data_IF_732639488127
#
_entry.id   IF_732639488127
#
_cell.length_a   1.000
_cell.length_b   1.000
_cell.length_c   1.000
_cell.angle_alpha   90.00
_cell.angle_beta   90.00
_cell.angle_gamma   90.00
#
_symmetry.space_group_name_H-M   'P 1'
#
loop_
_entity.id
_entity.type
_entity.pdbx_description
1 polymer ?
#
# COMPACT_ATOMS: atom_id res chain seq x y z
N UNK A 1 -29.60 -3.20 -12.16
CA UNK A 1 -28.79 -2.41 -11.64
C UNK A 1 -28.89 -1.76 -10.45
N UNK A 2 -30.03 -1.44 -9.98
CA UNK A 2 -29.72 -1.42 -8.33
C UNK A 2 -29.66 -2.74 -7.20
N UNK A 3 -29.70 -3.70 -8.22
CA UNK A 3 -29.53 -4.93 -7.24
C UNK A 3 -28.04 -5.28 -7.03
N UNK A 4 -27.23 -4.63 -7.80
CA UNK A 4 -25.67 -4.93 -8.02
C UNK A 4 -24.82 -4.03 -6.77
N UNK A 5 -25.54 -2.52 -6.68
CA UNK A 5 -24.86 -1.03 -5.88
C UNK A 5 -25.41 -2.00 -4.31
N UNK A 6 -26.83 -2.46 -4.44
CA UNK A 6 -27.16 -2.85 -3.02
C UNK A 6 -26.48 -3.94 -2.11
N UNK A 7 -25.56 -4.79 -3.36
CA UNK A 7 -25.00 -6.04 -2.59
C UNK A 7 -23.58 -5.11 -2.23
N UNK A 8 -22.67 -4.11 -2.33
CA UNK A 8 -21.94 -3.61 -2.13
C UNK A 8 -22.07 -2.54 -0.58
N UNK A 9 -23.06 -1.75 -0.64
CA UNK A 9 -23.26 -1.32 0.44
C UNK A 9 -23.58 -2.40 1.79
N UNK A 10 -24.36 -3.72 1.09
CA UNK A 10 -24.45 -4.65 2.21
C UNK A 10 -23.47 -5.63 2.67
N UNK A 11 -22.30 -5.15 1.94
CA UNK A 11 -21.45 -5.98 2.49
C UNK A 11 -19.95 -5.13 3.62
N UNK A 12 -20.27 -4.02 3.16
CA UNK A 12 -19.58 -3.17 4.18
C UNK A 12 -20.40 -3.15 5.42
N UNK A 13 -21.66 -2.99 5.30
CA UNK A 13 -22.91 -3.41 6.65
C UNK A 13 -22.33 -5.02 7.02
N UNK A 14 -22.40 -5.67 6.40
CA UNK A 14 -21.84 -7.46 6.99
C UNK A 14 -20.56 -7.32 7.28
N UNK A 15 -19.49 -6.48 7.04
CA UNK A 15 -18.64 -6.55 8.24
C UNK A 15 -18.47 -5.71 9.13
N UNK A 16 -19.26 -4.97 9.53
CA UNK A 16 -19.88 -4.12 10.49
C UNK A 16 -20.61 -5.04 11.25
N UNK A 17 -21.14 -5.53 11.38
CA UNK A 17 -22.23 -6.88 11.58
C UNK A 17 -21.64 -7.73 11.60
N UNK A 18 -20.39 -8.67 11.66
CA UNK A 18 -20.01 -9.62 12.06
C UNK A 18 -19.10 -9.33 13.19
N UNK A 19 -19.15 -7.91 13.60
CA UNK A 19 -18.28 -7.17 14.50
C UNK A 19 -19.10 -6.86 15.93
N UNK A 20 -20.33 -7.47 15.82
CA UNK A 20 -21.17 -6.89 16.44
C UNK A 20 -22.18 -7.96 17.15
N UNK A 21 -22.05 -9.11 17.22
CA UNK A 21 -22.41 -10.58 18.06
C UNK A 21 -21.81 -11.41 19.04
N UNK A 22 -21.89 -11.00 19.90
CA UNK A 22 -21.97 -11.63 20.90
C UNK A 22 -22.12 -11.28 22.43
N UNK A 23 -23.08 -11.43 22.98
CA UNK A 23 -23.71 -10.90 24.62
C UNK A 23 -23.36 -12.10 25.85
N UNK A 24 -21.86 -12.23 26.34
CA UNK A 24 -21.43 -13.04 27.06
C UNK A 24 -21.82 -12.24 28.93
N UNK A 25 -22.26 -12.54 29.53
CA UNK A 25 -22.64 -11.87 30.90
C UNK A 25 -21.61 -13.21 32.07
N UNK A 26 -21.14 -11.46 32.51
CA UNK A 26 -20.17 -12.20 33.51
C UNK A 26 -20.41 -13.34 34.54
N UNK A 27 -19.20 -13.65 34.90
CA UNK A 27 -18.77 -14.58 35.93
C UNK A 27 -17.30 -13.98 36.14
N UNK A 28 -17.18 -13.11 37.59
CA UNK A 28 -16.06 -12.64 37.88
C UNK A 28 -15.18 -13.34 39.22
N UNK A 29 -15.08 -14.41 39.60
CA UNK A 29 -14.00 -15.16 40.16
C UNK A 29 -12.92 -14.49 40.44
N UNK A 30 -12.32 -13.68 41.03
CA UNK A 30 -11.39 -12.77 41.64
C UNK A 30 -9.87 -13.87 42.91
N UNK A 31 -8.75 -13.47 41.59
CA UNK A 31 -8.10 -14.52 42.37
C UNK A 31 -6.07 -13.88 41.85
N UNK A 32 -5.85 -13.42 42.53
CA UNK A 32 -4.51 -13.10 42.88
C UNK A 32 -3.24 -12.52 41.75
N UNK A 33 -2.90 -11.15 41.87
CA UNK A 33 -1.75 -10.54 41.49
C UNK A 33 -0.68 -11.53 41.53
N UNK A 34 0.14 -12.02 40.33
CA UNK A 34 1.63 -12.39 39.59
C UNK A 34 2.17 -11.65 39.13
N UNK A 35 2.85 -10.10 38.98
CA UNK A 35 3.54 -9.81 38.71
C UNK A 35 4.69 -10.79 37.41
N UNK A 36 3.95 -10.97 35.91
CA UNK A 36 4.90 -11.85 35.13
C UNK A 36 5.10 -10.79 34.46
N UNK A 37 6.76 -11.26 34.18
CA UNK A 37 7.74 -10.78 33.24
C UNK A 37 7.43 -11.62 32.17
N UNK A 38 6.62 -11.53 30.79
CA UNK A 38 6.41 -12.72 29.85
C UNK A 38 7.86 -13.13 29.34
N UNK A 39 8.86 -13.78 29.95
CA UNK A 39 9.64 -14.37 29.72
C UNK A 39 9.42 -15.79 29.81
N UNK A 40 9.18 -16.24 29.16
CA UNK A 40 8.50 -18.01 28.68
C UNK A 40 8.85 -18.65 29.57
N UNK A 41 8.18 -18.92 30.76
CA UNK A 41 8.77 -19.99 31.57
C UNK A 41 8.77 -20.80 30.65
N UNK A 42 9.84 -21.89 30.64
CA UNK A 42 10.11 -22.76 30.13
C UNK A 42 9.52 -24.15 30.67
N UNK A 43 8.20 -24.19 30.32
CA UNK A 43 7.79 -25.77 30.80
C UNK A 43 6.45 -25.66 31.08
N UNK A 44 5.31 -23.79 30.82
CA UNK A 44 4.02 -24.15 30.87
C UNK A 44 3.87 -23.35 29.44
N UNK A 45 3.17 -24.81 28.68
CA UNK A 45 2.51 -24.51 27.45
C UNK A 45 1.17 -24.13 27.74
N UNK A 46 0.67 -23.11 27.84
CA UNK A 46 -0.60 -21.88 27.92
C UNK A 46 -0.54 -21.73 26.52
N UNK A 47 -1.75 -23.05 25.92
CA UNK A 47 -2.06 -22.96 24.65
C UNK A 47 -3.09 -21.82 24.09
N UNK A 48 -3.18 -21.14 24.85
CA UNK A 48 -4.15 -19.65 24.93
C UNK A 48 -3.50 -18.71 23.12
N UNK A 49 -4.37 -19.60 22.12
CA UNK A 49 -4.52 -19.06 20.83
C UNK A 49 -5.18 -17.57 21.08
N UNK A 50 -5.01 -16.22 21.19
CA UNK A 50 -6.12 -15.46 21.18
C UNK A 50 -6.75 -15.53 19.07
N UNK A 51 -8.17 -14.64 19.28
CA UNK A 51 -8.93 -14.95 18.20
C UNK A 51 -7.71 -13.74 17.13
N UNK A 52 -7.38 -12.86 17.87
CA UNK A 52 -6.69 -11.98 16.63
C UNK A 52 -5.23 -12.42 16.35
N UNK A 53 -4.76 -13.42 17.10
CA UNK A 53 -3.29 -14.15 16.13
C UNK A 53 -3.79 -14.71 14.95
N UNK A 54 -4.89 -14.91 14.68
CA UNK A 54 -5.20 -16.10 13.34
C UNK A 54 -5.91 -14.65 12.43
N UNK A 55 -5.70 -13.56 12.88
CA UNK A 55 -5.93 -12.31 11.80
C UNK A 55 -4.43 -12.32 11.20
N UNK A 56 -3.14 -12.38 12.22
CA UNK A 56 -1.97 -12.50 11.69
C UNK A 56 -1.19 -13.59 11.44
N UNK A 57 -2.39 -14.88 10.94
CA UNK A 57 -1.42 -16.37 9.91
C UNK A 57 -1.29 -15.86 8.71
N UNK A 58 -0.23 -16.53 8.23
CA UNK A 58 0.36 -15.58 6.43
C UNK A 58 -1.10 -16.14 5.91
N UNK A 59 -1.79 -17.13 5.59
CA UNK A 59 -2.25 -17.89 4.87
C UNK A 59 -4.38 -16.85 4.60
N UNK A 60 -4.23 -16.23 5.48
CA UNK A 60 -5.45 -15.27 6.15
C UNK A 60 -4.79 -13.68 5.81
N UNK A 61 -3.65 -13.28 5.75
CA UNK A 61 -3.46 -12.25 5.49
C UNK A 61 -3.15 -12.24 3.65
N UNK A 62 -2.36 -13.26 3.01
CA UNK A 62 -2.77 -13.42 1.29
C UNK A 62 -4.10 -13.75 1.18
N UNK A 63 -5.10 -14.51 1.25
CA UNK A 63 -6.44 -14.85 1.40
C UNK A 63 -7.29 -13.72 1.34
N UNK A 64 -7.05 -12.56 2.20
CA UNK A 64 -7.87 -11.59 2.18
C UNK A 64 -7.44 -10.73 1.22
N UNK A 65 -6.07 -9.98 1.43
CA UNK A 65 -5.55 -9.17 0.28
C UNK A 65 -5.49 -9.59 -0.97
N UNK A 66 -5.19 -11.00 -1.38
CA UNK A 66 -6.20 -11.79 -2.59
C UNK A 66 -7.41 -11.12 -3.27
N UNK A 67 -8.20 -11.34 -2.22
CA UNK A 67 -9.86 -10.77 -2.53
C UNK A 67 -10.08 -9.48 -2.49
N UNK A 68 -9.95 -9.25 -1.90
CA UNK A 68 -9.35 -7.32 -2.08
C UNK A 68 -8.84 -6.49 -3.45
N UNK A 69 -8.07 -6.93 -3.22
CA UNK A 69 -7.03 -6.48 -4.42
C UNK A 69 -7.38 -7.54 -5.99
N UNK A 70 -7.59 -8.27 -5.81
CA UNK A 70 -7.64 -9.23 -6.99
C UNK A 70 -9.27 -8.73 -7.49
N UNK A 71 -10.14 -8.22 -7.04
CA UNK A 71 -11.62 -8.21 -7.26
C UNK A 71 -11.03 -6.85 -8.27
N UNK A 72 -10.17 -5.76 -7.97
CA UNK A 72 -9.92 -4.62 -8.82
C UNK A 72 -8.92 -4.95 -9.94
N UNK A 73 -8.14 -6.08 -9.68
CA UNK A 73 -7.47 -6.68 -10.62
C UNK A 73 -7.76 -7.30 -11.87
N UNK A 74 -9.32 -7.91 -11.35
CA UNK A 74 -10.45 -8.65 -12.46
C UNK A 74 -10.81 -7.46 -13.13
N UNK A 75 -11.19 -6.44 -12.60
CA UNK A 75 -12.57 -5.42 -13.03
C UNK A 75 -11.42 -4.65 -13.90
N UNK A 76 -9.70 -4.46 -13.83
CA UNK A 76 -9.01 -3.78 -14.61
C UNK A 76 -8.51 -4.84 -15.61
N UNK A 77 -8.30 -5.90 -15.36
CA UNK A 77 -8.24 -6.97 -16.51
C UNK A 77 -9.41 -6.77 -17.42
N UNK A 78 -10.79 -7.30 -16.98
CA UNK A 78 -11.88 -6.96 -18.47
C UNK A 78 -11.72 -5.51 -19.20
N UNK A 79 -11.64 -4.65 -18.68
CA UNK A 79 -11.30 -3.24 -19.08
C UNK A 79 -10.14 -3.75 -19.97
N UNK A 80 -8.74 -3.79 -20.06
CA UNK A 80 -7.59 -4.03 -20.20
C UNK A 80 -8.41 -4.81 -21.39
N UNK A 81 -8.91 -5.98 -21.20
CA UNK A 81 -9.35 -6.89 -22.33
C UNK A 81 -10.10 -6.14 -23.24
N UNK A 82 -11.20 -5.50 -22.92
CA UNK A 82 -12.15 -4.78 -23.74
C UNK A 82 -11.23 -3.74 -25.21
N UNK A 83 -10.56 -3.75 -24.13
CA UNK A 83 -9.62 -2.56 -24.85
C UNK A 83 -8.53 -2.87 -25.93
N UNK A 84 -7.84 -3.93 -25.40
CA UNK A 84 -6.73 -5.02 -26.53
C UNK A 84 -7.40 -5.71 -27.13
N UNK A 85 -8.78 -6.42 -26.82
CA UNK A 85 -9.16 -7.96 -27.97
C UNK A 85 -10.34 -7.13 -28.63
N UNK A 86 -10.13 -6.97 -30.48
CA UNK A 86 -10.89 -6.68 -31.12
C UNK A 86 -12.37 -8.18 -30.89
N UNK A 87 -11.51 -9.03 -30.79
CA UNK A 87 -12.72 -10.04 -30.42
C UNK A 87 -13.72 -9.74 -29.91
N UNK A 88 -12.80 -9.77 -28.29
CA UNK A 88 -13.79 -9.26 -26.98
C UNK A 88 -15.19 -8.23 -27.02
N UNK A 89 -14.47 -6.82 -28.46
CA UNK A 89 -15.09 -5.82 -28.24
C UNK A 89 -16.50 -6.13 -29.40
N UNK A 90 -15.67 -7.23 -30.34
CA UNK A 90 -17.21 -7.53 -30.96
C UNK A 90 -18.12 -8.58 -30.27
N UNK A 91 -17.68 -9.35 -29.71
CA UNK A 91 -18.47 -10.19 -28.60
C UNK A 91 -19.47 -9.10 -27.59
N UNK A 92 -18.78 -8.13 -27.14
CA UNK A 92 -19.74 -7.34 -25.85
C UNK A 92 -20.45 -6.21 -26.79
N UNK A 93 -19.93 -5.77 -28.15
CA UNK A 93 -20.88 -4.85 -28.86
C UNK A 93 -21.84 -5.03 -29.87
N UNK A 94 -22.78 -6.46 -29.48
CA UNK A 94 -23.18 -7.55 -30.24
C UNK A 94 -24.60 -6.85 -30.91
N UNK A 95 -24.20 -5.17 -31.08
CA UNK A 95 -25.55 -4.67 -32.17
C UNK A 95 -24.73 -3.45 -32.26
N UNK A 96 -24.06 -2.83 -32.48
CA UNK A 96 -23.51 -1.66 -33.22
C UNK A 96 -21.65 -2.08 -33.65
N UNK A 97 -21.43 -1.65 -35.23
CA UNK A 97 -19.84 -1.96 -35.58
C UNK A 97 -19.23 -1.18 -35.29
N UNK A 98 -19.38 0.18 -34.31
CA UNK A 98 -18.67 0.91 -33.96
C UNK A 98 -17.60 0.74 -33.01
N UNK A 99 -16.17 0.87 -33.22
CA UNK A 99 -14.94 0.79 -32.20
C UNK A 99 -15.13 1.26 -31.12
N UNK A 100 -14.99 0.67 -30.09
CA UNK A 100 -15.37 1.63 -28.41
C UNK A 100 -14.20 2.56 -28.56
N UNK A 101 -12.73 2.88 -29.17
CA UNK A 101 -11.89 3.89 -29.25
C UNK A 101 -12.69 4.34 -30.97
N UNK A 102 -12.62 6.04 -30.60
CA UNK A 102 -12.78 6.88 -32.09
C UNK A 102 -11.49 6.64 -33.12
N UNK A 103 -11.74 6.44 -34.07
CA UNK A 103 -10.89 7.15 -35.29
C UNK A 103 -10.71 8.22 -35.08
N UNK A 104 -9.53 8.57 -34.99
CA UNK A 104 -8.95 10.18 -34.74
C UNK A 104 -8.72 10.43 -36.85
N UNK A 105 -9.70 10.44 -37.59
CA UNK A 105 -9.37 11.36 -38.98
C UNK A 105 -8.99 12.40 -39.20
N UNK A 106 -7.79 12.69 -39.18
CA UNK A 106 -7.20 13.83 -39.66
C UNK A 106 -8.32 15.31 -40.88
N UNK A 107 -8.83 14.00 -41.90
CA UNK A 107 -9.75 14.73 -42.62
C UNK A 107 -10.61 15.43 -42.38
N UNK A 108 -11.39 15.03 -40.77
CA UNK A 108 -12.67 15.22 -40.34
C UNK A 108 -12.22 16.38 -39.11
N UNK A 109 -11.43 16.04 -38.69
CA UNK A 109 -11.10 16.85 -36.98
C UNK A 109 -10.23 17.83 -37.32
N UNK A 110 -9.33 17.77 -38.00
CA UNK A 110 -7.91 18.71 -38.37
C UNK A 110 -6.87 18.37 -37.78
N UNK A 111 -5.56 18.43 -37.86
CA UNK A 111 -4.36 17.86 -37.49
C UNK A 111 -4.54 18.04 -35.43
N UNK A 112 -4.58 19.38 -35.11
CA UNK A 112 -4.57 19.32 -33.67
C UNK A 112 -5.30 18.71 -32.48
N UNK A 113 -6.68 18.49 -33.00
CA UNK A 113 -7.45 17.46 -33.01
C UNK A 113 -7.67 16.26 -33.16
N UNK A 114 -6.76 15.78 -33.90
CA UNK A 114 -6.22 14.34 -33.83
C UNK A 114 -5.17 14.03 -33.46
N UNK A 115 -4.20 14.91 -32.85
CA UNK A 115 -3.17 15.00 -32.17
C UNK A 115 -3.85 14.91 -30.81
N UNK A 116 -4.63 15.48 -30.11
CA UNK A 116 -5.00 15.47 -28.41
C UNK A 116 -6.40 14.05 -28.29
N UNK A 117 -6.92 13.61 -29.50
CA UNK A 117 -7.71 12.17 -29.85
C UNK A 117 -6.48 10.93 -29.75
N UNK A 118 -5.59 11.22 -30.54
CA UNK A 118 -4.28 9.77 -30.57
C UNK A 118 -3.52 10.03 -28.55
N UNK A 119 -3.48 11.09 -28.60
CA UNK A 119 -2.88 11.42 -27.64
C UNK A 119 -3.44 10.32 -26.01
N UNK A 120 -4.80 10.71 -26.06
CA UNK A 120 -5.78 10.61 -25.04
C UNK A 120 -6.13 9.26 -25.10
N UNK A 121 -6.15 8.93 -26.26
CA UNK A 121 -6.61 7.17 -26.42
C UNK A 121 -5.13 6.04 -26.49
N UNK A 122 -4.04 6.66 -26.24
CA UNK A 122 -2.96 6.15 -25.69
C UNK A 122 -3.11 5.60 -24.19
N UNK A 123 -3.34 6.79 -23.44
CA UNK A 123 -3.75 6.95 -22.31
C UNK A 123 -4.92 5.42 -21.78
N UNK A 124 -6.10 5.57 -22.63
CA UNK A 124 -7.31 4.42 -22.30
C UNK A 124 -6.40 3.43 -23.03
N UNK A 125 -5.40 2.97 -23.43
CA UNK A 125 -4.70 1.60 -23.74
C UNK A 125 -3.60 1.72 -22.63
N UNK A 126 -3.02 2.68 -21.89
CA UNK A 126 -2.41 2.43 -20.78
C UNK A 126 -2.51 2.20 -19.54
N UNK A 127 -4.01 2.38 -18.85
CA UNK A 127 -4.16 2.59 -17.79
C UNK A 127 -4.51 1.50 -17.24
N UNK A 128 -5.44 0.83 -17.79
CA UNK A 128 -5.34 -0.49 -16.92
C UNK A 128 -4.45 -1.44 -16.33
N UNK A 129 -3.53 -1.82 -17.82
CA UNK A 129 -1.96 -2.21 -17.06
C UNK A 129 -1.30 -1.17 -16.16
N UNK A 130 -1.45 0.08 -16.35
CA UNK A 130 -0.70 0.84 -15.05
C UNK A 130 -1.23 0.48 -13.97
N UNK A 131 -2.44 0.82 -13.78
CA UNK A 131 -3.33 0.24 -12.72
C UNK A 131 -2.77 -0.82 -12.21
N UNK A 132 -3.08 -2.01 -12.79
CA UNK A 132 -2.45 -3.78 -12.34
C UNK A 132 -1.45 -3.57 -11.57
N UNK A 133 -0.21 -3.06 -12.45
CA UNK A 133 0.78 -2.90 -11.24
C UNK A 133 0.74 -2.34 -10.18
N UNK A 134 0.27 -1.14 -10.59
CA UNK A 134 0.09 -0.16 -9.33
C UNK A 134 -0.15 -1.07 -7.93
N UNK A 135 -1.63 -1.40 -8.44
CA UNK A 135 -2.53 -2.20 -7.60
C UNK A 135 -1.80 -4.08 -6.99
N UNK A 136 -0.84 -4.26 -7.82
CA UNK A 136 -0.50 -5.69 -7.16
C UNK A 136 0.91 -5.14 -6.45
N UNK A 137 1.82 -3.68 -6.35
CA UNK A 137 2.56 -3.60 -5.96
C UNK A 137 2.07 -2.82 -4.43
N UNK A 138 1.30 -2.25 -4.14
CA UNK A 138 0.66 -1.92 -2.95
C UNK A 138 0.22 -2.92 -1.75
N UNK A 139 -0.55 -4.08 -3.11
CA UNK A 139 -0.52 -5.34 -2.14
C UNK A 139 0.60 -5.78 -1.77
N UNK A 140 1.71 -6.09 -2.14
CA UNK A 140 2.52 -6.62 -1.78
C UNK A 140 2.91 -6.09 -0.24
N UNK A 141 3.06 -4.58 -0.40
CA UNK A 141 3.29 -3.83 0.76
C UNK A 141 2.46 -3.84 1.96
N UNK A 142 0.69 -4.48 1.59
CA UNK A 142 -0.28 -3.89 2.57
C UNK A 142 0.25 -5.35 3.67
N UNK A 143 0.79 -6.46 2.57
CA UNK A 143 0.92 -8.32 2.92
C UNK A 143 2.36 -8.31 4.08
N UNK A 144 3.21 -7.32 3.31
CA UNK A 144 4.12 -6.96 4.27
C UNK A 144 3.93 -6.68 5.85
N UNK A 145 3.20 -5.23 5.74
CA UNK A 145 2.57 -4.30 6.98
C UNK A 145 1.78 -4.82 7.79
N UNK A 146 1.17 -6.05 7.24
CA UNK A 146 -0.21 -6.04 8.08
C UNK A 146 0.95 -7.38 8.90
N UNK A 147 2.05 -8.70 8.22
CA UNK A 147 2.67 -9.51 8.61
C UNK A 147 3.09 -8.90 9.81
N UNK A 148 4.21 -7.55 9.48
CA UNK A 148 4.86 -7.06 10.66
C UNK A 148 4.21 -6.59 11.81
N UNK A 149 2.84 -6.12 11.88
CA UNK A 149 2.05 -5.45 12.43
C UNK A 149 2.21 -6.74 13.67
N UNK A 150 1.50 -7.42 12.98
CA UNK A 150 0.87 -8.90 13.92
C UNK A 150 1.96 -9.43 14.73
N UNK A 151 3.37 -9.52 14.11
CA UNK A 151 4.39 -10.06 14.49
C UNK A 151 5.18 -9.38 15.89
N UNK A 152 4.92 -7.43 15.72
CA UNK A 152 5.53 -6.86 16.17
C UNK A 152 4.36 -7.07 17.42
N UNK A 153 3.23 -7.08 17.37
CA UNK A 153 2.04 -6.82 18.53
C UNK A 153 2.47 -8.05 19.53
N UNK A 154 2.73 -9.59 19.32
CA UNK A 154 3.03 -10.65 19.74
C UNK A 154 4.17 -10.13 20.03
N UNK A 155 5.22 -9.82 19.62
CA UNK A 155 6.45 -9.19 20.54
C UNK A 155 6.24 -8.25 21.89
N UNK A 156 4.80 -7.72 21.89
CA UNK A 156 4.72 -6.15 22.69
C UNK A 156 5.23 -5.35 22.49
N UNK A 157 5.21 -4.74 21.34
CA UNK A 157 5.63 -4.14 20.21
C UNK A 157 5.03 -2.89 19.41
N UNK A 158 4.23 -2.39 19.77
CA UNK A 158 3.29 -1.44 18.63
C UNK A 158 4.02 -0.85 17.98
N UNK A 159 3.89 -0.86 16.33
CA UNK A 159 4.32 -0.17 15.57
C UNK A 159 3.69 1.35 15.23
N UNK A 160 4.05 1.79 14.81
CA UNK A 160 2.93 3.20 14.13
C UNK A 160 3.50 3.44 12.76
N UNK A 161 2.96 2.70 12.07
CA UNK A 161 3.43 2.88 10.57
C UNK A 161 2.75 4.66 9.70
N UNK A 162 3.66 4.84 9.01
CA UNK A 162 3.49 6.54 8.94
C UNK A 162 2.43 6.57 7.66
N UNK A 163 1.11 6.75 7.62
CA UNK A 163 0.44 6.89 6.56
C UNK A 163 0.93 7.67 5.44
N UNK A 164 1.03 7.35 4.61
CA UNK A 164 1.60 7.80 3.31
C UNK A 164 0.94 8.52 2.89
N UNK A 165 0.83 10.06 2.88
CA UNK A 165 -0.24 10.72 1.80
C UNK A 165 0.13 10.58 0.45
N UNK A 166 -1.46 9.88 -0.51
CA UNK A 166 -1.26 9.23 -1.78
C UNK A 166 -0.91 10.57 -2.58
N UNK A 167 -0.95 11.57 -2.45
CA UNK A 167 -0.11 12.92 -3.05
C UNK A 167 1.32 12.94 -3.13
N UNK A 168 2.09 12.40 -1.95
CA UNK A 168 3.51 12.09 -2.30
C UNK A 168 3.57 11.40 -2.79
N UNK A 169 2.77 10.07 -3.01
CA UNK A 169 3.35 9.01 -4.03
C UNK A 169 3.41 9.44 -5.23
N UNK A 170 4.52 9.32 -6.49
CA UNK A 170 4.55 9.39 -7.68
C UNK A 170 3.91 7.96 -8.56
N UNK A 171 3.73 6.82 -7.94
CA UNK A 171 2.96 5.93 -8.63
C UNK A 171 1.38 6.58 -8.37
N UNK A 172 0.62 7.19 -7.54
CA UNK A 172 -0.86 7.53 -7.20
C UNK A 172 -0.81 8.48 -8.24
N UNK A 173 -0.02 9.62 -8.50
CA UNK A 173 0.27 10.48 -9.63
C UNK A 173 0.37 9.70 -11.21
N UNK A 174 1.14 8.84 -11.03
CA UNK A 174 0.88 8.33 -12.42
C UNK A 174 -0.29 7.74 -13.07
N UNK A 175 -0.91 6.90 -12.32
CA UNK A 175 -2.35 6.32 -12.40
C UNK A 175 -3.47 7.32 -12.64
N UNK A 176 -3.48 8.13 -11.64
CA UNK A 176 -4.37 9.75 -11.74
C UNK A 176 -4.10 10.38 -12.58
N UNK A 177 -2.85 10.71 -13.47
CA UNK A 177 -2.75 11.30 -14.51
C UNK A 177 -3.19 10.03 -15.80
N UNK A 178 -3.22 9.17 -15.84
CA UNK A 178 -3.08 8.29 -17.05
C UNK A 178 -5.01 8.16 -16.86
N UNK A 179 -5.59 8.20 -15.54
CA UNK A 179 -7.03 8.11 -15.37
C UNK A 179 -7.73 8.96 -15.85
N UNK A 180 -6.93 10.81 -15.97
CA UNK A 180 -7.79 11.99 -15.88
C UNK A 180 -7.67 12.03 -17.67
N UNK A 181 -6.33 11.88 -18.04
CA UNK A 181 -5.84 12.13 -19.34
C UNK A 181 -6.91 10.69 -20.44
N UNK A 182 -7.26 9.41 -20.29
CA UNK A 182 -8.05 8.37 -20.40
C UNK A 182 -9.55 9.01 -20.53
N UNK A 183 -9.64 10.03 -19.28
CA UNK A 183 -11.60 10.01 -19.23
C UNK A 183 -11.65 11.60 -20.10
N UNK A 184 -10.46 12.43 -20.85
CA UNK A 184 -10.89 12.98 -21.36
C UNK A 184 -11.04 12.70 -22.91
N UNK A 185 -10.82 11.50 -22.85
CA UNK A 185 -10.79 10.85 -24.71
C UNK A 185 -11.95 11.11 -24.96
N UNK A 186 -12.92 10.36 -23.45
CA UNK A 186 -14.40 10.01 -23.93
C UNK A 186 -15.00 11.71 -24.11
N UNK A 187 -14.86 12.89 -23.42
CA UNK A 187 -15.13 13.97 -23.21
C UNK A 187 -14.81 14.57 -24.62
N UNK A 188 -13.84 14.04 -24.96
CA UNK A 188 -13.17 14.89 -26.23
C UNK A 188 -14.16 14.11 -27.24
N UNK A 189 -14.10 12.66 -27.24
CA UNK A 189 -15.36 12.06 -28.47
C UNK A 189 -16.64 12.44 -28.31
N UNK A 190 -17.11 13.15 -27.01
CA UNK A 190 -18.42 13.51 -26.87
C UNK A 190 -18.55 15.06 -27.31
N UNK A 191 -17.64 16.04 -27.12
CA UNK A 191 -17.21 17.30 -28.10
C UNK A 191 -17.54 16.97 -29.48
N UNK A 192 -16.91 16.13 -30.06
CA UNK A 192 -16.12 15.90 -31.44
C UNK A 192 -17.63 15.69 -32.50
N UNK A 193 -18.15 14.61 -31.70
CA UNK A 193 -19.57 13.88 -32.32
C UNK A 193 -20.86 14.61 -32.20
N UNK A 194 -20.88 15.77 -31.35
CA UNK A 194 -21.75 16.50 -31.07
C UNK A 194 -21.51 18.24 -31.89
N UNK A 195 -20.11 18.07 -32.64
CA UNK A 195 -20.00 19.13 -33.83
C UNK A 195 -20.19 18.13 -34.91
N UNK A 196 -20.13 16.96 -35.26
CA UNK A 196 -20.61 16.56 -36.52
C UNK A 196 -21.85 16.25 -36.88
N UNK A 197 -23.18 16.10 -35.57
CA UNK A 197 -23.75 15.52 -35.74
C UNK A 197 -25.06 16.56 -35.27
N UNK A 198 -24.84 18.03 -36.47
CA UNK A 198 -26.09 18.75 -35.75
C UNK A 198 -27.49 18.88 -36.41
N UNK A 199 -27.69 17.75 -36.62
CA UNK A 199 -29.28 16.81 -37.10
C UNK A 199 -29.81 16.23 -35.54
N UNK A 200 -30.64 17.68 -35.13
CA UNK A 200 -31.46 16.86 -34.05
C UNK A 200 -31.75 14.99 -33.86
N UNK A 201 -32.12 14.39 -34.94
CA UNK A 201 -32.71 13.33 -34.43
C UNK A 201 -31.40 11.88 -34.02
N UNK A 202 -30.26 12.35 -34.14
CA UNK A 202 -29.19 11.39 -34.30
C UNK A 202 -28.16 11.57 -32.99
N UNK A 203 -28.53 12.99 -32.17
CA UNK A 203 -28.02 13.31 -30.93
C UNK A 203 -28.10 12.14 -29.97
N UNK A 204 -29.56 11.82 -29.94
CA UNK A 204 -29.73 11.30 -29.10
C UNK A 204 -29.30 10.03 -28.83
N UNK A 205 -29.21 9.13 -29.47
CA UNK A 205 -28.74 7.92 -29.76
C UNK A 205 -26.96 8.16 -29.36
N UNK A 206 -26.09 9.09 -29.83
CA UNK A 206 -25.12 9.26 -30.04
C UNK A 206 -24.09 9.50 -28.39
N UNK A 207 -25.34 10.87 -27.50
CA UNK A 207 -25.45 10.40 -25.64
C UNK A 207 -25.59 8.98 -25.75
N UNK A 208 -26.25 8.21 -25.60
CA UNK A 208 -26.84 6.77 -24.94
C UNK A 208 -25.79 5.83 -25.24
N UNK A 209 -25.08 6.14 -26.48
CA UNK A 209 -24.12 5.61 -26.88
C UNK A 209 -22.64 5.55 -26.19
N UNK A 210 -21.89 6.80 -25.70
CA UNK A 210 -21.43 7.85 -25.44
C UNK A 210 -21.58 7.46 -23.86
N UNK A 211 -22.75 7.38 -23.27
CA UNK A 211 -23.15 7.37 -21.99
C UNK A 211 -22.55 5.98 -21.26
N UNK A 212 -22.61 4.67 -22.49
CA UNK A 212 -22.75 3.33 -22.12
C UNK A 212 -20.97 3.23 -22.14
N UNK A 213 -20.45 3.70 -22.94
CA UNK A 213 -18.46 3.55 -22.73
C UNK A 213 -18.59 4.44 -21.87
N UNK A 214 -18.60 5.57 -21.53
CA UNK A 214 -17.86 5.94 -20.43
C UNK A 214 -18.40 5.75 -19.17
N UNK A 215 -19.71 4.77 -19.03
CA UNK A 215 -19.57 4.71 -17.46
C UNK A 215 -18.85 3.37 -17.64
N UNK A 216 -18.79 2.52 -18.80
CA UNK A 216 -18.46 1.23 -18.70
C UNK A 216 -16.58 1.40 -18.35
N UNK A 217 -16.32 2.76 -18.78
CA UNK A 217 -14.44 2.98 -18.52
C UNK A 217 -14.56 4.16 -17.08
N UNK A 218 -15.35 4.32 -16.98
CA UNK A 218 -14.93 5.49 -16.04
C UNK A 218 -15.59 4.79 -14.80
N UNK A 219 -16.49 4.48 -14.43
CA UNK A 219 -16.64 4.13 -13.17
C UNK A 219 -16.18 2.63 -12.38
N UNK A 220 -15.58 1.84 -13.33
CA UNK A 220 -14.46 1.21 -12.33
C UNK A 220 -13.02 1.98 -12.31
N UNK A 221 -12.57 2.76 -13.35
CA UNK A 221 -11.60 3.79 -13.07
C UNK A 221 -11.40 3.98 -11.56
N UNK A 222 -12.64 5.17 -11.90
CA UNK A 222 -12.94 5.82 -10.23
C UNK A 222 -12.93 5.15 -9.25
N UNK A 223 -13.98 3.87 -9.36
CA UNK A 223 -13.53 2.84 -7.92
C UNK A 223 -12.71 2.27 -7.67
N UNK A 224 -11.30 2.45 -8.88
CA UNK A 224 -10.45 1.73 -8.61
C UNK A 224 -9.34 3.19 -8.07
N UNK A 225 -9.24 4.21 -8.62
CA UNK A 225 -8.62 5.27 -7.76
C UNK A 225 -9.05 5.34 -6.06
N UNK A 226 -9.95 5.55 -6.03
CA UNK A 226 -11.12 5.85 -4.89
C UNK A 226 -10.28 4.49 -3.97
N UNK A 227 -10.29 3.10 -4.03
CA UNK A 227 -9.90 2.10 -3.91
C UNK A 227 -8.04 2.68 -3.18
N UNK A 228 -7.53 2.64 -4.60
CA UNK A 228 -6.04 3.04 -4.26
C UNK A 228 -5.85 4.40 -3.21
N UNK A 229 -7.04 5.10 -3.09
CA UNK A 229 -6.42 6.37 -2.23
C UNK A 229 -6.73 5.50 -0.89
N UNK A 230 -7.49 5.00 -0.60
CA UNK A 230 -8.10 4.30 0.85
C UNK A 230 -6.97 3.26 0.98
N UNK A 231 -6.46 2.60 0.15
CA UNK A 231 -5.66 1.70 0.63
C UNK A 231 -4.26 2.35 1.11
N UNK A 232 -3.84 3.50 1.05
CA UNK A 232 -3.06 4.46 1.66
C UNK A 232 -2.90 4.35 3.36
N UNK A 233 -4.26 3.96 3.48
CA UNK A 233 -4.42 3.66 5.03
C UNK A 233 -3.96 2.68 5.61
N UNK A 234 -2.90 2.67 6.13
CA UNK A 234 -2.73 1.15 6.23
C UNK A 234 -3.39 0.92 7.64
N UNK A 235 -2.74 1.82 8.80
CA UNK A 235 -4.30 1.84 9.87
C UNK A 235 -5.83 0.52 9.71
N UNK A 236 -6.17 1.52 8.76
CA UNK A 236 -7.00 1.09 8.49
C UNK A 236 -7.59 -0.47 8.02
N UNK A 237 -6.74 -1.24 7.52
CA UNK A 237 -6.57 -2.34 7.54
C UNK A 237 -5.62 -3.36 8.59
N UNK A 238 -4.90 -2.52 9.72
CA UNK A 238 -5.02 -3.66 10.79
C UNK A 238 -5.97 -3.53 11.70
N UNK A 239 -5.56 -4.36 12.52
CA UNK A 239 -6.97 -4.02 13.83
C UNK A 239 -6.66 -3.49 14.35
N UNK A 240 -7.91 -2.76 14.73
CA UNK A 240 -8.38 -1.96 16.06
C UNK A 240 -7.79 -2.15 16.78
N UNK A 241 -7.13 -1.28 17.98
CA UNK A 241 -6.29 -1.31 19.34
C UNK A 241 -7.84 -2.30 19.98
N UNK A 242 -8.50 -1.16 19.82
CA UNK A 242 -9.99 -1.53 20.59
C UNK A 242 -10.82 -3.39 20.71
N UNK A 243 -10.10 -3.82 19.24
CA UNK A 243 -10.54 -5.19 19.22
C UNK A 243 -9.59 -6.22 20.20
N UNK A 244 -8.13 -5.53 19.93
CA UNK A 244 -7.23 -5.95 20.94
C UNK A 244 -7.59 -6.16 22.57
N UNK A 245 -8.47 -4.87 23.12
CA UNK A 245 -8.89 -5.10 24.44
C UNK A 245 -10.19 -5.88 24.64
N UNK A 246 -11.02 -5.78 23.62
CA UNK A 246 -12.35 -6.38 23.36
C UNK A 246 -11.94 -8.01 24.20
N UNK A 247 -10.63 -8.63 23.28
CA UNK A 247 -10.76 -9.92 23.44
C UNK A 247 -10.02 -10.58 24.22
N UNK A 248 -9.46 -9.92 25.35
CA UNK A 248 -8.97 -9.75 27.06
C UNK A 248 -8.43 -8.62 27.63
N UNK A 249 -9.59 -8.18 28.28
CA UNK A 249 -9.10 -7.19 28.54
C UNK A 249 -8.45 -7.43 29.96
N UNK A 250 -7.99 -8.10 30.28
CA UNK A 250 -7.22 -8.11 31.89
C UNK A 250 -5.70 -8.20 31.25
N UNK A 251 -5.41 -8.80 30.08
CA UNK A 251 -3.90 -9.46 29.41
C UNK A 251 -3.80 -8.35 28.53
N UNK A 252 -4.90 -7.20 28.00
CA UNK A 252 -4.73 -6.56 27.12
C UNK A 252 -3.85 -4.94 28.19
N UNK A 253 -4.71 -4.43 29.23
CA UNK A 253 -4.54 -4.05 30.65
C UNK A 253 -2.78 -4.08 31.05
N UNK A 254 -2.71 -4.94 31.20
CA UNK A 254 -1.16 -5.39 31.37
C UNK A 254 -0.37 -5.06 30.70
N UNK A 255 -0.62 -5.78 29.19
CA UNK A 255 0.63 -6.24 28.37
C UNK A 255 0.61 -4.47 27.71
N UNK A 256 -0.45 -3.54 27.26
CA UNK A 256 -0.52 -2.10 26.73
C UNK A 256 0.53 -1.33 27.46
N UNK A 257 0.41 -1.53 28.98
CA UNK A 257 1.55 -0.51 29.87
C UNK A 257 2.81 -0.78 29.64
N UNK A 258 3.08 -2.16 29.40
CA UNK A 258 4.43 -2.51 28.92
C UNK A 258 4.64 -2.21 27.70
N UNK A 259 4.19 -2.30 27.07
CA UNK A 259 4.66 -2.03 24.81
C UNK A 259 4.83 -0.89 25.04
N UNK A 260 6.21 -1.51 24.02
CA UNK A 260 6.95 -0.02 23.55
C UNK A 260 6.40 0.21 22.26
N UNK A 261 6.14 1.72 22.10
CA UNK A 261 5.73 2.59 20.77
C UNK A 261 7.05 2.86 20.10
N UNK A 262 6.74 2.17 18.58
CA UNK A 262 7.56 2.60 17.65
C UNK A 262 7.26 3.36 16.42
N UNK A 263 8.29 4.45 16.07
CA UNK A 263 7.23 4.73 14.89
C UNK A 263 8.60 3.74 13.65
N UNK A 264 7.49 3.56 12.57
CA UNK A 264 8.37 2.94 11.32
C UNK A 264 9.57 3.28 11.25
N UNK A 265 10.21 4.50 10.75
CA UNK A 265 11.11 5.24 10.84
C UNK A 265 12.23 4.73 12.06
N UNK A 266 12.16 4.44 13.26
CA UNK A 266 13.00 4.24 13.88
C UNK A 266 13.08 2.38 13.77
N UNK A 267 12.19 2.06 13.92
CA UNK A 267 12.02 -0.07 13.18
C UNK A 267 13.05 -0.12 11.93
N UNK A 268 12.97 0.81 10.70
CA UNK A 268 13.63 0.70 9.85
C UNK A 268 15.16 1.28 9.83
N UNK A 269 15.19 1.97 11.05
CA UNK A 269 16.94 2.27 11.34
C UNK A 269 17.47 1.45 12.26
N UNK A 270 16.89 0.90 12.90
CA UNK A 270 16.99 -0.57 13.88
C UNK A 270 17.47 -1.81 13.21
N UNK A 271 16.36 -1.93 12.26
CA UNK A 271 17.13 -3.10 11.11
C UNK A 271 18.01 -3.07 9.93
N UNK A 272 17.85 -1.72 9.86
CA UNK A 272 19.15 -1.05 8.74
C UNK A 272 20.60 -1.12 9.26
N UNK A 273 20.80 -1.24 10.60
CA UNK A 273 21.83 -0.97 11.52
C UNK A 273 22.35 -1.96 12.06
N UNK A 274 21.79 -2.89 12.98
CA UNK A 274 22.64 -4.26 13.37
C UNK A 274 21.91 -5.32 13.88
N UNK A 275 20.37 -5.46 13.28
CA UNK A 275 19.47 -6.50 13.53
C UNK A 275 19.48 -7.37 12.89
N UNK A 276 19.68 -8.87 13.60
CA UNK A 276 19.48 -10.23 13.18
C UNK A 276 18.25 -10.73 12.90
N UNK A 277 17.67 -10.38 14.46
CA UNK A 277 16.37 -10.83 14.80
C UNK A 277 15.34 -10.39 15.29
N UNK A 278 13.69 -10.31 14.98
CA UNK A 278 13.05 -9.52 15.20
C UNK A 278 12.98 -9.39 17.07
N UNK A 279 13.43 -9.93 17.12
CA UNK A 279 13.31 -9.85 19.24
C UNK A 279 14.12 -8.95 19.16
N UNK A 280 16.09 -9.30 18.76
CA UNK A 280 16.94 -7.77 19.04
C UNK A 280 16.14 -6.73 19.08
N UNK A 281 15.23 -6.14 17.63
CA UNK A 281 14.41 -5.31 16.92
C UNK A 281 13.98 -4.51 18.38
N UNK A 282 12.90 -5.86 19.15
CA UNK A 282 11.89 -5.79 19.64
C UNK A 282 12.96 -4.84 21.30
N UNK A 283 13.85 -6.13 21.47
CA UNK A 283 14.69 -5.73 22.79
C UNK A 283 15.31 -4.37 22.39
N UNK A 284 15.73 -3.98 21.60
CA UNK A 284 16.62 -3.17 21.37
C UNK A 284 15.85 -1.35 21.48
N UNK A 285 14.57 -1.71 21.21
CA UNK A 285 13.76 -0.57 21.25
C UNK A 285 13.43 -0.10 22.05
N UNK A 286 12.79 -1.60 23.08
CA UNK A 286 12.34 -1.64 24.60
C UNK A 286 13.41 -0.60 25.14
N UNK A 287 14.54 -1.14 25.18
CA UNK A 287 16.38 -0.52 26.07
C UNK A 287 15.63 1.28 25.61
N UNK A 288 15.67 1.17 24.40
CA UNK A 288 15.48 2.69 23.77
C UNK A 288 14.28 3.50 24.63
N UNK A 289 13.39 2.87 24.54
CA UNK A 289 12.22 3.71 25.20
C UNK A 289 12.41 3.58 26.93
N UNK A 290 12.77 2.92 27.41
CA UNK A 290 13.75 3.12 28.84
C UNK A 290 14.55 4.17 29.29
N UNK A 291 15.41 4.16 28.13
CA UNK A 291 16.34 5.61 27.68
C UNK A 291 16.22 6.63 27.99
N UNK A 292 15.11 6.93 27.16
CA UNK A 292 14.08 8.43 26.52
C UNK A 292 13.13 8.24 28.08
N UNK A 293 12.98 7.33 28.97
CA UNK A 293 11.71 7.74 30.19
C UNK A 293 12.54 8.08 31.02
N UNK A 294 14.21 7.68 31.16
CA UNK A 294 14.66 8.16 31.96
C UNK A 294 15.49 9.59 32.21
N UNK A 295 15.58 10.04 30.50
CA UNK A 295 15.75 11.44 30.48
C UNK A 295 15.18 12.73 30.75
N UNK A 296 13.62 11.79 30.23
CA UNK A 296 12.79 12.80 30.29
C UNK A 296 12.18 13.28 31.49
N UNK A 297 12.68 12.30 32.74
CA UNK A 297 12.11 12.59 34.00
C UNK A 297 13.33 13.73 34.75
N UNK A 298 14.51 13.17 34.20
CA UNK A 298 16.24 13.84 34.61
C UNK A 298 16.02 15.50 34.09
N UNK A 299 15.61 15.54 32.84
CA UNK A 299 15.19 17.28 32.17
C UNK A 299 13.71 17.66 33.37
N UNK A 300 13.02 17.01 33.55
CA UNK A 300 11.66 17.46 34.71
C UNK A 300 12.53 18.34 35.93
N UNK A 301 13.72 17.19 36.47
CA UNK A 301 13.86 17.42 37.94
C UNK A 301 14.99 18.30 37.94
N UNK A 302 15.35 18.78 36.71
CA UNK A 302 16.48 20.17 36.27
C UNK A 302 15.74 21.38 36.03
N UNK A 303 14.82 21.20 35.96
CA UNK A 303 13.40 22.29 35.51
C UNK A 303 13.11 22.50 36.68
N UNK A 304 12.49 22.09 37.77
CA UNK A 304 11.80 21.44 39.35
C UNK A 304 12.54 22.71 40.22
N UNK A 305 14.09 21.90 40.30
CA UNK A 305 14.97 22.56 41.03
C UNK A 305 15.36 23.85 40.79
N UNK A 306 15.24 24.34 40.00
CA UNK A 306 15.69 25.41 39.56
C UNK A 306 14.80 26.94 40.01
N UNK A 307 13.69 26.88 40.36
CA UNK A 307 12.52 27.52 40.92
C UNK A 307 12.49 28.20 42.49
N UNK A 308 13.38 27.12 42.92
CA UNK A 308 13.88 27.84 44.62
C UNK A 308 15.25 27.07 45.08
N UNK A 309 16.41 28.26 44.17
CA UNK A 309 17.53 28.38 45.00
C UNK A 309 17.67 29.98 45.76
N UNK A 310 17.11 30.18 46.89
CA UNK A 310 18.56 31.42 48.02
C UNK A 310 19.76 31.15 47.38
N UNK A 311 20.04 32.15 47.23
CA UNK A 311 22.46 32.39 47.08
C UNK A 311 22.93 31.65 47.88
N UNK A 312 23.42 30.54 48.00
CA UNK A 312 24.69 30.08 48.52
C UNK A 312 25.81 29.41 48.02
N UNK A 313 27.02 30.19 48.01
CA UNK A 313 28.19 29.94 46.99
C UNK A 313 28.52 28.30 47.70
N UNK A 314 28.01 27.70 47.25
CA UNK A 314 28.56 26.10 47.42
C UNK A 314 29.20 25.70 46.39
N UNK A 315 31.02 25.95 46.59
CA UNK A 315 31.80 25.47 45.59
C UNK A 315 31.79 23.76 45.12
N UNK A 316 31.32 23.23 44.02
CA UNK A 316 31.59 22.46 43.47
C UNK A 316 32.46 21.87 43.05
N UNK A 317 33.30 20.60 43.52
CA UNK A 317 34.68 20.02 42.82
C UNK A 317 35.21 20.01 41.67
N UNK A 318 36.03 20.95 40.96
CA UNK A 318 36.29 20.68 39.53
C UNK A 318 36.46 19.13 38.88
N UNK A 319 36.56 18.00 39.93
CA UNK A 319 36.62 16.48 39.42
C UNK A 319 35.31 16.18 39.09
N UNK A 320 34.38 16.90 39.67
CA UNK A 320 33.05 16.16 39.22
C UNK A 320 32.01 16.78 37.94
N UNK A 321 32.92 18.04 38.01
CA UNK A 321 32.36 18.78 36.63
C UNK A 321 32.95 18.06 35.57
N UNK A 322 34.59 17.45 35.69
CA UNK A 322 35.26 16.95 34.83
C UNK A 322 34.22 15.48 34.31
N UNK A 323 34.24 14.74 35.20
CA UNK A 323 33.56 13.44 35.40
C UNK A 323 31.91 13.48 34.70
N UNK A 324 31.74 14.32 34.82
CA UNK A 324 29.88 15.03 33.91
C UNK A 324 30.37 15.24 32.46
N UNK A 325 31.32 16.05 32.23
CA UNK A 325 31.76 16.40 30.97
C UNK A 325 32.40 15.18 30.47
N UNK A 326 33.09 14.06 30.62
CA UNK A 326 33.64 12.92 29.93
C UNK A 326 32.18 12.14 29.52
N UNK A 327 31.62 11.97 30.75
CA UNK A 327 30.45 11.27 30.45
C UNK A 327 29.20 11.64 29.41
N UNK A 328 29.19 12.88 29.41
CA UNK A 328 28.24 13.66 28.28
C UNK A 328 29.24 13.53 27.08
N UNK A 329 30.38 13.27 26.91
CA UNK A 329 31.15 13.62 25.05
C UNK A 329 30.95 12.21 25.02
N UNK A 330 31.61 11.05 25.93
CA UNK A 330 31.16 9.68 24.94
C UNK A 330 29.88 9.24 24.94
N UNK A 331 28.78 9.91 25.48
CA UNK A 331 27.15 9.59 25.23
C UNK A 331 26.93 10.31 24.05
N UNK A 332 27.34 11.01 23.61
CA UNK A 332 27.20 12.41 22.62
C UNK A 332 27.70 11.97 21.22
N UNK A 333 28.26 10.67 20.88
CA UNK A 333 28.82 10.14 19.67
C UNK A 333 26.91 9.35 19.44
N UNK A 334 26.07 9.78 19.80
CA UNK A 334 24.96 10.00 18.85
C UNK A 334 25.65 10.28 17.66
N UNK A 335 26.06 9.34 16.91
CA UNK A 335 26.17 9.29 15.30
C UNK A 335 25.38 10.30 14.73
N UNK A 336 25.63 11.51 14.29
CA UNK A 336 24.27 12.19 13.72
C UNK A 336 24.55 11.58 12.50
N UNK A 337 23.55 10.58 12.18
CA UNK A 337 23.51 9.99 10.55
C UNK A 337 23.26 11.08 9.56
N UNK A 338 24.34 11.07 8.68
CA UNK A 338 23.58 12.87 8.24
C UNK A 338 22.29 12.62 7.37
N UNK A 339 21.71 13.88 7.37
CA UNK A 339 20.26 13.75 6.93
C UNK A 339 20.38 13.30 4.90
N UNK A 340 19.69 11.92 5.60
CA UNK A 340 20.10 11.02 3.96
C UNK A 340 19.03 11.84 3.09
N UNK A 341 19.37 11.87 2.12
CA UNK A 341 18.52 12.92 0.91
C UNK A 341 17.23 12.10 0.59
N UNK A 342 16.33 12.68 0.67
CA UNK A 342 15.23 12.18 0.18
C UNK A 342 15.28 10.91 -0.44
N UNK A 343 15.25 9.82 -0.16
CA UNK A 343 15.25 8.25 -0.72
C UNK A 343 13.95 8.07 -1.61
N UNK A 344 13.49 7.54 -2.68
CA UNK A 344 12.49 7.68 -2.97
C UNK A 344 11.42 6.48 -2.29
N UNK A 345 10.20 6.87 -1.74
CA UNK A 345 9.56 6.78 -0.25
C UNK A 345 9.22 5.20 -1.05
N UNK A 346 9.35 4.42 -2.28
CA UNK A 346 8.71 3.55 -2.22
C UNK A 346 9.86 2.23 -1.85
N UNK A 347 11.34 2.56 -1.90
CA UNK A 347 12.47 1.78 -0.92
C UNK A 347 12.44 1.73 0.54
N UNK A 348 11.37 2.65 1.10
CA UNK A 348 11.74 3.28 2.52
C UNK A 348 10.76 1.86 3.31
N UNK A 349 10.13 1.16 2.66
CA UNK A 349 9.66 -0.38 3.03
C UNK A 349 10.15 -1.54 2.73
N UNK A 350 11.17 -1.19 2.34
CA UNK A 350 11.76 -2.78 1.38
C UNK A 350 12.42 -3.36 2.49
N UNK A 351 12.95 -2.84 3.93
CA UNK A 351 13.23 -3.25 4.76
C UNK A 351 12.33 -4.40 5.79
N UNK A 352 11.11 -3.96 5.44
CA UNK A 352 9.99 -5.42 5.93
C UNK A 352 10.22 -6.38 5.09
N UNK A 353 10.88 -6.68 4.03
CA UNK A 353 10.90 -7.19 3.36
C UNK A 353 12.16 -8.40 4.08
N UNK A 354 12.74 -7.43 3.75
CA UNK A 354 14.50 -7.73 4.19
C UNK A 354 14.47 -8.86 6.04
N UNK A 355 13.24 -8.22 6.68
CA UNK A 355 13.48 -8.05 8.37
C UNK A 355 12.34 -9.72 8.13
N UNK A 356 11.56 -9.96 7.27
CA UNK A 356 10.61 -10.94 7.22
C UNK A 356 11.54 -12.34 6.69
N UNK A 357 12.13 -11.90 5.34
CA UNK A 357 13.18 -13.05 4.78
C UNK A 357 14.10 -13.50 5.69
N UNK A 358 14.49 -12.99 6.67
CA UNK A 358 15.61 -13.61 7.15
C UNK A 358 15.82 -15.07 7.68
N UNK A 359 16.95 -15.67 7.17
CA UNK A 359 17.38 -17.38 6.73
C UNK A 359 16.84 -17.11 8.45
N UNK A 360 17.35 -16.52 9.86
CA UNK A 360 17.03 -17.18 11.12
C UNK A 360 15.99 -17.13 11.34
N UNK A 361 15.26 -15.99 11.27
CA UNK A 361 13.31 -15.96 11.84
C UNK A 361 12.98 -17.35 11.07
N UNK A 362 13.22 -17.13 9.49
CA UNK A 362 12.86 -18.36 8.77
C UNK A 362 13.04 -19.71 9.71
N UNK A 363 13.96 -20.04 9.92
CA UNK A 363 14.43 -21.02 10.58
C UNK A 363 14.26 -21.54 11.93
N UNK A 364 13.23 -20.04 13.01
CA UNK A 364 12.79 -20.30 14.04
C UNK A 364 11.73 -20.90 14.17
N UNK A 365 10.58 -19.70 13.47
CA UNK A 365 9.29 -20.41 13.46
C UNK A 365 8.71 -20.68 12.31
N UNK A 366 7.80 -22.08 12.40
CA UNK A 366 7.24 -22.79 11.62
C UNK A 366 6.55 -21.19 11.07
N UNK A 367 5.42 -20.44 11.63
CA UNK A 367 4.77 -19.62 10.66
C UNK A 367 5.44 -18.95 10.00
N UNK A 368 6.97 -18.32 10.58
CA UNK A 368 7.17 -17.10 9.22
C UNK A 368 7.91 -18.28 8.33
N UNK A 369 8.53 -19.74 8.32
CA UNK A 369 8.58 -20.54 7.06
C UNK A 369 6.90 -20.75 6.27
N UNK A 370 5.92 -20.59 6.57
CA UNK A 370 4.82 -20.52 6.09
C UNK A 370 4.94 -19.18 5.21
N UNK A 371 4.77 -18.16 5.93
CA UNK A 371 4.75 -17.10 5.39
C UNK A 371 5.78 -16.67 3.97
N UNK A 372 7.09 -17.10 4.56
CA UNK A 372 7.90 -17.15 3.43
C UNK A 372 7.74 -18.00 2.31
N UNK A 373 7.56 -18.74 2.17
CA UNK A 373 6.58 -19.56 0.93
C UNK A 373 5.53 -19.40 -0.20
N UNK A 374 4.83 -18.84 1.17
CA UNK A 374 3.30 -18.16 0.43
C UNK A 374 3.45 -16.29 0.22
N UNK A 375 5.06 -15.91 0.50
CA UNK A 375 5.07 -14.92 -0.33
C UNK A 375 5.87 -14.81 -1.43
N UNK A 376 6.79 -15.97 -1.41
CA UNK A 376 7.56 -15.95 -2.76
C UNK A 376 6.60 -16.87 -3.87
N UNK A 377 5.76 -17.51 -3.50
CA UNK A 377 4.71 -17.87 -4.21
C UNK A 377 4.03 -16.90 -4.82
N UNK A 378 3.24 -15.72 -4.02
CA UNK A 378 3.16 -14.53 -4.15
C UNK A 378 3.59 -13.27 -5.22
N UNK A 379 5.10 -13.63 -4.68
CA UNK A 379 5.76 -12.76 -5.74
C UNK A 379 6.07 -13.44 -6.82
N UNK A 380 6.36 -14.28 -7.17
CA UNK A 380 6.31 -15.15 -8.34
C UNK A 380 5.13 -15.03 -9.29
N UNK A 381 3.39 -15.22 -8.72
CA UNK A 381 2.42 -14.49 -9.19
C UNK A 381 2.03 -13.37 -9.52
N UNK A 382 2.52 -12.46 -8.81
CA UNK A 382 2.83 -10.47 -9.19
C UNK A 382 3.51 -10.19 -10.10
N UNK A 383 4.81 -11.53 -10.29
CA UNK A 383 5.80 -10.96 -11.18
C UNK A 383 5.31 -11.24 -12.51
N UNK A 384 4.77 -12.73 -12.41
CA UNK A 384 3.59 -13.10 -14.16
C UNK A 384 3.15 -12.41 -14.63
N UNK A 385 1.99 -11.73 -13.23
CA UNK A 385 0.74 -10.84 -14.17
C UNK A 385 1.63 -9.17 -14.68
N UNK A 386 2.49 -8.79 -14.20
CA UNK A 386 3.08 -7.78 -14.21
C UNK A 386 3.54 -7.77 -15.61
N UNK A 387 4.27 -8.83 -15.70
CA UNK A 387 5.09 -9.73 -17.17
C UNK A 387 3.92 -9.37 -18.30
N UNK A 388 2.80 -9.97 -17.79
CA UNK A 388 1.61 -9.93 -18.91
C UNK A 388 0.77 -8.82 -19.23
N UNK A 389 1.17 -7.81 -17.96
CA UNK A 389 0.56 -6.73 -18.20
C UNK A 389 1.36 -6.14 -19.35
N UNK A 390 2.98 -5.70 -19.04
CA UNK A 390 3.82 -5.33 -20.58
C UNK A 390 3.91 -5.74 -21.32
N UNK A 391 3.64 -7.06 -21.64
CA UNK A 391 3.26 -7.97 -22.75
C UNK A 391 2.10 -7.49 -23.70
N UNK A 392 1.05 -7.67 -23.00
CA UNK A 392 0.23 -6.81 -23.56
C UNK A 392 0.18 -5.25 -24.45
N UNK A 393 0.92 -4.75 -23.61
CA UNK A 393 1.06 -3.25 -24.09
C UNK A 393 2.17 -3.15 -25.15
N UNK A 394 2.74 -4.42 -25.27
CA UNK A 394 4.03 -4.05 -25.69
C UNK A 394 3.65 -4.87 -27.28
N UNK A 395 2.67 -5.75 -27.36
CA UNK A 395 1.89 -6.64 -28.80
C UNK A 395 1.07 -5.38 -29.08
N UNK A 396 0.79 -3.90 -28.75
CA UNK A 396 -0.30 -3.19 -28.94
C UNK A 396 0.48 -2.54 -29.60
N UNK A 397 1.99 -1.80 -29.14
CA UNK A 397 2.60 -1.35 -29.62
C UNK A 397 3.53 -1.86 -30.99
N UNK A 398 3.59 -3.08 -30.68
CA UNK A 398 3.84 -3.26 -32.14
C UNK A 398 3.03 -3.01 -33.22
N UNK A 399 1.43 -3.48 -32.93
CA UNK A 399 1.08 -3.12 -33.77
C UNK A 399 0.20 -1.84 -34.30
N UNK A 400 0.39 -0.94 -33.56
CA UNK A 400 0.60 0.44 -33.80
C UNK A 400 1.79 1.13 -35.01
N UNK A 401 3.09 0.45 -34.26
CA UNK A 401 4.39 0.41 -35.35
C UNK A 401 3.82 -0.36 -36.59
N UNK A 402 3.23 -1.53 -36.74
CA UNK A 402 2.78 -1.71 -38.46
C UNK A 402 2.40 -0.57 -38.94
N UNK A 403 0.82 -0.11 -38.24
CA UNK A 403 -0.07 1.12 -38.66
C UNK A 403 0.53 2.18 -39.24
N UNK A 404 2.00 2.56 -38.46
CA UNK A 404 3.13 3.52 -38.87
C UNK A 404 3.21 3.74 -40.23
N UNK A 405 4.26 1.93 -40.47
CA UNK A 405 4.86 1.64 -40.99
C UNK A 405 3.99 1.71 -42.64
N UNK A 406 2.44 1.37 -42.61
CA UNK A 406 1.94 1.34 -43.71
C UNK A 406 1.02 2.91 -44.21
N UNK A 407 1.64 4.03 -43.28
CA UNK A 407 1.70 5.13 -44.27
C UNK A 407 0.70 5.72 -42.87
N UNK A 408 0.25 5.80 -41.54
CA UNK A 408 -0.60 6.35 -40.69
C UNK A 408 0.42 7.49 -40.09
N UNK A 409 0.59 8.31 -40.16
CA UNK A 409 1.52 8.95 -39.83
C UNK A 409 1.28 10.37 -38.01
N UNK A 410 -0.19 9.63 -38.59
CA UNK A 410 -0.62 10.74 -36.89
C UNK A 410 -0.38 9.33 -35.38
N UNK A 411 0.12 8.42 -35.93
CA UNK A 411 0.29 7.56 -34.93
C UNK A 411 1.30 7.37 -33.77
N UNK A 412 2.59 8.44 -34.75
CA UNK A 412 3.86 8.54 -33.93
C UNK A 412 3.97 8.81 -32.16
N UNK A 413 2.88 10.08 -31.76
CA UNK A 413 2.62 10.74 -30.60
C UNK A 413 1.80 9.41 -30.17
N UNK A 414 0.94 8.51 -30.01
CA UNK A 414 0.64 7.28 -29.23
C UNK A 414 1.25 6.49 -28.99
N UNK A 415 2.53 5.73 -30.21
CA UNK A 415 3.55 4.90 -29.82
C UNK A 415 4.71 5.40 -28.83
N UNK A 416 4.90 7.29 -29.05
CA UNK A 416 5.85 7.64 -27.97
C UNK A 416 4.99 7.57 -26.23
N UNK A 417 3.90 8.31 -26.57
CA UNK A 417 3.46 7.74 -24.59
C UNK A 417 3.10 6.40 -24.34
N UNK A 418 2.47 5.06 -25.49
CA UNK A 418 2.81 4.32 -25.08
C UNK A 418 3.95 3.12 -24.77
N UNK A 419 5.00 3.94 -25.57
CA UNK A 419 6.22 3.28 -25.23
C UNK A 419 6.89 4.12 -23.94
N UNK A 420 6.72 5.48 -23.24
CA UNK A 420 7.19 5.99 -22.53
C UNK A 420 6.33 5.12 -21.29
N UNK A 421 4.66 4.58 -21.48
CA UNK A 421 4.35 3.71 -20.10
C UNK A 421 4.87 2.78 -20.31
N UNK A 422 5.33 1.89 -21.33
CA UNK A 422 5.93 0.46 -21.31
C UNK A 422 7.21 0.38 -20.51
N UNK A 423 8.14 1.84 -20.83
CA UNK A 423 9.52 1.85 -19.96
C UNK A 423 8.84 2.27 -18.36
N UNK A 424 8.27 2.73 -18.19
CA UNK A 424 8.14 3.23 -16.67
C UNK A 424 7.32 2.37 -15.93
N UNK A 425 6.55 1.09 -16.70
CA UNK A 425 5.99 -0.03 -16.66
C UNK A 425 7.08 -1.05 -16.22
N UNK A 426 8.37 -1.26 -17.02
CA UNK A 426 9.59 -1.91 -16.89
C UNK A 426 9.86 -1.84 -15.84
N UNK A 427 10.58 -0.39 -15.64
CA UNK A 427 11.42 0.32 -14.37
C UNK A 427 10.72 -0.02 -12.72
N UNK A 428 9.17 -0.14 -13.04
CA UNK A 428 8.57 -0.42 -11.59
C UNK A 428 8.80 -1.71 -11.09
N UNK A 429 8.24 -2.22 -12.47
CA UNK A 429 8.26 -4.23 -12.15
C UNK A 429 9.65 -4.33 -12.12
N UNK A 430 10.84 -4.10 -12.60
CA UNK A 430 12.07 -4.63 -12.16
C UNK A 430 12.72 -3.62 -10.41
N UNK A 431 12.09 -2.71 -10.33
CA UNK A 431 12.31 -2.18 -9.04
C UNK A 431 12.00 -3.28 -8.04
N UNK A 432 10.46 -3.39 -8.42
CA UNK A 432 9.55 -4.06 -7.19
C UNK A 432 9.74 -5.71 -7.20
N UNK A 433 10.34 -6.06 -8.09
CA UNK A 433 11.36 -8.09 -7.94
C UNK A 433 12.45 -7.33 -7.42
N UNK A 434 13.15 -6.50 -7.97
CA UNK A 434 14.22 -6.50 -7.44
C UNK A 434 14.59 -6.17 -5.90
N UNK A 435 13.82 -5.52 -5.25
CA UNK A 435 14.16 -4.88 -3.86
C UNK A 435 13.04 -5.92 -2.82
N UNK A 436 12.20 -6.92 -3.82
CA UNK A 436 11.26 -7.80 -2.93
C UNK A 436 11.66 -9.10 -3.15
N UNK A 437 12.19 -9.70 -4.20
CA UNK A 437 12.76 -10.88 -4.26
C UNK A 437 14.20 -11.11 -4.16
N UNK A 438 14.89 -10.18 -4.22
CA UNK A 438 16.56 -9.87 -3.59
C UNK A 438 16.90 -9.14 -2.68
N UNK A 439 16.22 -9.31 -1.79
CA UNK A 439 16.20 -8.03 -0.27
C UNK A 439 18.52 -7.56 0.17
#
# INVERSE_FOLDING_TARGET
>A
MHKHLATFSRFDCAMATLAEQKPWLLDADSGASQQGTYARVPGVEDDTTFEWESLGEPLFIFSYTAMVVGRQCMALSLLALQVFSPGVQKMLQQHNTNSYLMNCDEEAVGFAQTCICETTKAFVRCFAPVSIIVALVVAAQLILCQRLFYIMLRCGVLVDFKNLSPFKDPLFWWVLLNGVCAMSHFVFHMLVVQQMHIGKDNLQKVIDSLKQDSFFFGLPSIVYVLFLYLSYDVEWLLLPLSKFWESDPEWAQKTSFEMAFVTERAACKTVLQDATCIQDVADAIALQSLDRGVELQRADSLTTNNAARPTRNAFVPEARQQKAKQAHISRRQVVSVPAQTPRNYFVERAWISRLLSDSQLVAQDRKCRTFYFAWVIWMCLTSFMCLAAVAAVILQLKNDIEDIIAGHGEEYICVAIVGTNVLAMIVVACYYVGDLVFP
#
